data_IF_016684027138
#
_entry.id   IF_016684027138
#
_cell.length_a   1.000
_cell.length_b   1.000
_cell.length_c   1.000
_cell.angle_alpha   90.00
_cell.angle_beta   90.00
_cell.angle_gamma   90.00
#
_symmetry.space_group_name_H-M   'P 1'
#
loop_
_entity.id
_entity.type
_entity.pdbx_description
1 polymer ?
#
# COMPACT_ATOMS: atom_id res chain seq x y z
N UNK A 1 -10.12 -1.52 -0.76
CA UNK A 1 -11.38 -1.57 -1.62
C UNK A 1 -10.20 -0.86 -2.87
N UNK A 2 -10.56 0.45 -2.83
CA UNK A 2 -9.53 0.99 -4.02
C UNK A 2 -8.91 1.05 -4.82
N UNK A 3 -7.60 0.25 -3.76
CA UNK A 3 -6.09 -0.94 -4.05
C UNK A 3 -6.48 -1.70 -5.10
N UNK A 4 -7.49 -2.43 -4.56
CA UNK A 4 -7.71 -3.96 -5.22
C UNK A 4 -8.31 -3.40 -6.67
N UNK A 5 -9.21 -2.32 -6.77
CA UNK A 5 -9.85 -1.83 -7.61
C UNK A 5 -8.63 -1.07 -9.06
N UNK A 6 -7.55 -0.87 -8.28
CA UNK A 6 -6.66 -0.45 -9.46
C UNK A 6 -5.93 -0.74 -10.01
N UNK A 7 -5.18 -2.29 -9.09
CA UNK A 7 -4.58 -3.65 -9.80
C UNK A 7 -5.15 -4.18 -10.35
N UNK A 8 -6.41 -4.64 -10.26
CA UNK A 8 -7.36 -5.17 -11.27
C UNK A 8 -7.46 -4.83 -12.89
N UNK A 9 -7.65 -2.92 -12.67
CA UNK A 9 -7.45 -2.53 -14.13
C UNK A 9 -6.47 -2.26 -14.70
N UNK A 10 -5.27 -2.46 -13.36
CA UNK A 10 -3.40 -2.22 -14.12
C UNK A 10 -3.42 -4.10 -14.50
N UNK A 11 -4.42 -5.50 -14.74
CA UNK A 11 -4.46 -6.27 -14.92
C UNK A 11 -3.40 -6.84 -14.61
N UNK A 12 -2.77 -6.64 -13.12
CA UNK A 12 -1.21 -7.22 -12.55
C UNK A 12 -1.96 -7.74 -11.14
N UNK A 13 -3.28 -7.88 -10.74
CA UNK A 13 -3.78 -9.15 -9.95
C UNK A 13 -3.81 -10.80 -9.92
N UNK A 14 -3.26 -11.63 -9.07
CA UNK A 14 -3.45 -13.07 -9.65
C UNK A 14 -4.91 -13.30 -9.93
N UNK A 15 -5.02 -14.85 -11.05
CA UNK A 15 -5.95 -14.61 -11.76
C UNK A 15 -7.04 -14.95 -10.19
N UNK A 16 -8.80 -14.84 -10.46
CA UNK A 16 -9.59 -14.95 -9.46
C UNK A 16 -10.24 -16.50 -9.47
N UNK A 17 -10.47 -16.24 -7.99
CA UNK A 17 -10.94 -18.16 -7.46
C UNK A 17 -9.61 -18.64 -7.20
N UNK A 18 -8.30 -18.00 -7.16
CA UNK A 18 -6.87 -18.72 -7.06
C UNK A 18 -6.52 -18.29 -5.81
N UNK A 19 -5.56 -19.10 -4.64
CA UNK A 19 -5.25 -18.53 -3.55
C UNK A 19 -5.09 -17.86 -3.11
N UNK A 20 -3.67 -17.42 -4.27
CA UNK A 20 -3.00 -16.23 -4.18
C UNK A 20 -4.14 -14.93 -3.82
N UNK A 21 -4.64 -14.55 -5.28
CA UNK A 21 -5.97 -13.72 -5.15
C UNK A 21 -6.69 -13.47 -3.78
N UNK A 22 -6.78 -14.72 -2.65
CA UNK A 22 -7.73 -14.43 -1.84
C UNK A 22 -6.35 -13.90 -0.81
N UNK A 23 -5.24 -14.32 -1.09
CA UNK A 23 -4.17 -13.96 0.06
C UNK A 23 -3.72 -12.37 -0.23
N UNK A 24 -3.60 -11.93 -1.55
CA UNK A 24 -3.45 -10.65 -1.93
C UNK A 24 -4.74 -9.62 -0.91
N UNK A 25 -5.95 -10.04 -1.07
CA UNK A 25 -7.25 -9.04 -0.84
C UNK A 25 -7.04 -9.28 0.85
N UNK A 26 -7.13 -10.26 1.52
CA UNK A 26 -5.98 -10.45 3.05
C UNK A 26 -5.49 -9.45 3.37
N UNK A 27 -4.19 -9.65 2.47
CA UNK A 27 -3.02 -8.61 3.11
C UNK A 27 -3.34 -7.17 2.86
N UNK A 28 -3.84 -6.91 1.51
CA UNK A 28 -3.96 -5.68 1.99
C UNK A 28 -5.53 -5.06 2.89
N UNK A 29 -6.13 -5.98 3.98
CA UNK A 29 -6.74 -4.90 4.58
C UNK A 29 -5.93 -5.37 5.80
N UNK A 30 -5.36 -5.98 5.86
CA UNK A 30 -4.70 -6.48 7.35
C UNK A 30 -3.35 -5.52 7.23
N UNK A 31 -2.77 -5.32 5.86
CA UNK A 31 -1.78 -4.16 6.39
C UNK A 31 -2.20 -2.76 6.18
N UNK A 32 -3.57 -2.67 5.99
CA UNK A 32 -4.12 -1.42 6.36
C UNK A 32 -4.37 -0.76 7.47
N UNK A 33 -4.23 -2.42 8.37
CA UNK A 33 -4.45 -2.16 9.68
C UNK A 33 -3.53 -1.95 10.82
N UNK A 34 -2.39 -2.69 9.65
CA UNK A 34 -1.13 -2.77 10.63
C UNK A 34 -0.25 -1.35 10.48
N UNK A 35 -0.31 -0.80 9.18
CA UNK A 35 -0.27 0.64 9.57
C UNK A 35 -0.67 1.86 10.26
N UNK A 36 -1.86 1.46 10.18
CA UNK A 36 -2.89 2.47 10.83
C UNK A 36 -2.51 2.48 12.67
N UNK A 37 -3.16 1.27 13.09
CA UNK A 37 -2.89 0.78 14.05
C UNK A 37 -1.89 0.15 14.96
N UNK A 38 -0.37 -0.14 14.24
CA UNK A 38 0.50 -0.46 14.75
C UNK A 38 1.15 0.12 15.82
N UNK A 39 1.94 -0.38 16.64
CA UNK A 39 2.66 0.19 17.08
C UNK A 39 4.08 -0.01 17.77
N UNK A 40 4.50 -0.72 16.37
CA UNK A 40 6.10 -0.88 16.61
C UNK A 40 6.35 -0.03 15.80
N UNK A 41 7.86 0.36 16.53
CA UNK A 41 9.20 1.26 16.20
C UNK A 41 9.55 0.85 14.70
N UNK A 42 9.80 -0.34 14.25
CA UNK A 42 10.56 -0.11 13.46
C UNK A 42 9.50 -0.04 12.12
N UNK A 43 8.36 -0.54 12.27
CA UNK A 43 7.28 -0.12 11.35
C UNK A 43 6.60 1.11 10.88
N UNK A 44 6.87 2.01 12.39
CA UNK A 44 6.68 3.47 12.52
C UNK A 44 7.52 4.17 11.66
N UNK A 45 8.92 3.73 11.89
CA UNK A 45 9.86 4.60 11.98
C UNK A 45 10.12 3.89 9.84
N UNK A 46 9.74 2.85 9.34
CA UNK A 46 10.26 2.63 8.57
C UNK A 46 8.82 3.47 6.80
N UNK A 47 7.79 3.74 7.74
CA UNK A 47 6.61 4.17 7.37
C UNK A 47 7.05 5.95 6.99
N UNK A 48 7.52 6.30 7.96
CA UNK A 48 7.87 7.65 8.25
C UNK A 48 8.92 7.76 7.03
N UNK A 49 10.04 7.52 6.98
CA UNK A 49 11.03 7.50 6.31
C UNK A 49 10.42 7.12 5.07
N UNK A 50 9.59 6.37 4.40
CA UNK A 50 9.09 5.80 3.09
C UNK A 50 8.34 8.07 2.71
N UNK A 51 7.59 7.83 3.65
CA UNK A 51 6.89 9.12 2.98
C UNK A 51 7.85 10.51 3.01
N UNK A 52 8.58 10.71 4.43
CA UNK A 52 9.50 12.07 4.43
C UNK A 52 10.28 11.69 3.35
N UNK A 53 11.00 10.74 3.01
CA UNK A 53 11.94 10.38 1.80
C UNK A 53 11.11 10.94 0.54
N UNK A 54 10.10 10.75 -0.05
CA UNK A 54 9.66 11.42 -1.38
C UNK A 54 8.75 12.90 -1.21
N UNK A 55 8.02 13.18 0.09
CA UNK A 55 7.18 14.40 0.21
C UNK A 55 7.28 15.14 1.40
N UNK A 56 8.97 15.08 1.88
CA UNK A 56 9.32 15.79 2.87
C UNK A 56 8.40 16.58 3.98
N UNK A 57 7.95 17.72 4.09
CA UNK A 57 7.37 18.42 5.13
C UNK A 57 5.74 17.89 4.89
N UNK A 58 5.04 17.51 3.93
CA UNK A 58 3.77 17.09 3.57
C UNK A 58 3.79 15.54 4.21
N UNK A 59 4.79 14.84 4.68
CA UNK A 59 4.94 13.32 5.19
C UNK A 59 3.57 13.63 6.57
N UNK A 60 3.65 14.67 7.03
CA UNK A 60 2.85 14.24 8.43
C UNK A 60 1.24 14.38 8.14
N UNK A 61 1.24 15.52 7.35
CA UNK A 61 -0.42 15.26 6.88
C UNK A 61 -0.92 14.19 5.80
N UNK A 62 0.05 14.01 5.20
CA UNK A 62 -0.37 12.51 4.29
C UNK A 62 -0.33 11.05 5.94
N UNK A 63 0.25 10.80 6.51
CA UNK A 63 0.13 9.70 7.59
C UNK A 63 -0.89 10.15 8.56
N UNK A 64 -1.43 11.45 8.67
CA UNK A 64 -2.71 11.69 9.31
C UNK A 64 -3.91 11.47 8.62
N UNK A 65 -3.96 11.77 7.39
CA UNK A 65 -4.78 11.05 6.36
C UNK A 65 -5.36 9.38 5.78
N UNK A 66 -3.89 9.45 6.11
CA UNK A 66 -3.76 8.06 5.97
C UNK A 66 -4.43 7.36 7.44
N UNK A 67 -4.28 7.62 8.76
CA UNK A 67 -5.16 6.90 10.02
C UNK A 67 -6.64 7.44 9.69
N UNK A 68 -6.99 8.40 9.18
CA UNK A 68 -8.54 8.94 8.83
C UNK A 68 -8.98 8.15 8.23
N UNK A 69 -8.64 7.76 7.30
CA UNK A 69 -9.33 7.03 5.80
C UNK A 69 -8.75 6.17 5.01
N UNK A 70 -7.91 5.45 5.77
CA UNK A 70 -7.31 4.42 5.34
C UNK A 70 -6.12 4.99 4.23
N UNK A 71 -5.95 3.55 2.57
CA UNK A 71 -4.77 3.96 2.01
C UNK A 71 -4.90 5.28 0.97
N UNK A 72 -4.07 5.69 0.89
CA UNK A 72 -4.00 6.64 -0.11
C UNK A 72 -2.81 6.21 -1.15
N UNK A 73 -2.81 6.79 -2.54
CA UNK A 73 -2.21 6.40 -3.83
C UNK A 73 -0.71 7.06 -3.28
N UNK A 74 -0.40 7.75 -2.94
CA UNK A 74 1.37 8.27 -2.48
C UNK A 74 1.50 7.66 -1.75
N UNK A 75 0.55 7.56 -0.30
CA UNK A 75 1.65 6.37 0.71
C UNK A 75 1.65 5.03 0.31
N UNK A 76 1.09 4.40 -0.63
CA UNK A 76 1.31 3.03 -1.49
C UNK A 76 2.73 3.62 -2.51
N UNK A 77 2.69 4.53 -3.10
CA UNK A 77 3.74 5.03 -3.91
C UNK A 77 4.91 5.13 -2.96
N UNK A 78 5.13 5.73 -1.79
CA UNK A 78 6.09 5.81 -0.97
C UNK A 78 6.63 4.62 -0.29
N UNK A 79 5.64 3.69 0.31
CA UNK A 79 5.99 2.61 0.72
C UNK A 79 6.46 1.86 -0.57
N UNK A 80 6.09 1.79 -1.43
CA UNK A 80 6.44 0.57 -2.61
C UNK A 80 7.75 1.13 -3.21
N UNK A 81 8.14 2.31 -3.44
CA UNK A 81 9.68 2.44 -3.71
C UNK A 81 10.64 2.58 -2.03
N UNK A 82 10.04 2.86 -1.42
CA UNK A 82 11.18 2.81 0.41
C UNK A 82 11.43 1.13 0.03
N UNK A 83 10.45 0.14 0.32
CA UNK A 83 10.53 -1.03 0.04
C UNK A 83 11.52 -2.02 -0.96
N UNK A 84 11.80 -1.40 -1.99
CA UNK A 84 12.57 -1.73 -3.57
C UNK A 84 13.90 -1.38 -2.61
N UNK A 85 13.76 0.01 -1.93
CA UNK A 85 15.28 0.86 -1.76
C UNK A 85 16.26 -0.06 -0.44
N UNK A 86 15.05 -0.13 0.19
CA UNK A 86 15.75 -1.00 1.49
C UNK A 86 16.43 -2.35 2.09
N UNK A 87 17.39 -2.60 1.84
CA UNK A 87 18.15 -3.69 1.92
C UNK A 87 17.05 -4.86 2.77
N UNK A 88 17.28 -5.98 2.48
CA UNK A 88 16.24 -7.12 2.66
C UNK A 88 16.37 -7.51 4.55
N UNK A 89 17.80 -7.60 5.05
CA UNK A 89 17.72 -7.40 6.17
C UNK A 89 16.74 -6.71 7.06
N UNK A 90 16.73 -5.39 6.70
CA UNK A 90 15.85 -3.99 6.99
C UNK A 90 14.73 -4.28 6.66
N UNK A 91 14.09 -4.61 5.61
CA UNK A 91 12.76 -4.85 5.48
C UNK A 91 12.43 -6.19 6.37
N UNK A 92 12.84 -7.01 6.66
CA UNK A 92 12.71 -8.89 7.57
C UNK A 92 12.36 -7.76 8.78
N UNK A 93 12.58 -6.89 9.53
CA UNK A 93 12.83 -6.32 10.78
C UNK A 93 11.30 -5.58 11.03
N UNK A 94 10.80 -5.75 10.03
CA UNK A 94 9.23 -5.65 9.76
C UNK A 94 8.57 -6.62 10.52
N UNK A 95 8.91 -7.76 10.19
CA UNK A 95 8.13 -9.00 10.80
C UNK A 95 7.32 -8.64 12.27
N UNK A 96 8.36 -8.41 13.21
CA UNK A 96 7.47 -7.92 14.70
C UNK A 96 6.29 -7.47 14.46
N UNK A 97 6.30 -6.71 13.68
CA UNK A 97 4.95 -5.30 13.62
C UNK A 97 4.22 -5.87 12.70
N UNK A 98 4.43 -6.84 11.81
CA UNK A 98 3.45 -7.25 11.11
C UNK A 98 2.37 -9.30 12.04
N UNK A 99 3.51 -9.04 13.07
CA UNK A 99 2.85 -10.29 13.99
C UNK A 99 1.45 -10.19 13.97
N UNK A 100 1.07 -9.48 14.80
CA UNK A 100 -0.13 -8.77 15.44
C UNK A 100 -1.44 -8.61 14.44
N UNK A 101 -0.70 -8.58 13.12
CA UNK A 101 -1.89 -8.35 11.79
C UNK A 101 -1.87 -9.96 10.99
N UNK A 102 -1.69 -10.54 11.21
CA UNK A 102 -1.43 -12.00 10.67
C UNK A 102 -0.87 -11.70 9.09
N UNK A 103 -0.09 -10.61 9.09
CA UNK A 103 0.96 -10.83 7.81
C UNK A 103 2.17 -10.80 7.79
N UNK A 104 3.07 -11.40 6.95
CA UNK A 104 4.48 -11.56 6.67
C UNK A 104 5.41 -10.72 5.59
N UNK A 105 6.57 -10.50 6.10
CA UNK A 105 7.19 -9.71 5.15
C UNK A 105 6.76 -10.06 3.53
N UNK A 106 7.03 -10.89 3.66
CA UNK A 106 6.54 -12.16 2.11
C UNK A 106 5.55 -11.58 1.60
N UNK A 107 4.26 -11.09 2.57
CA UNK A 107 2.94 -10.75 1.74
C UNK A 107 3.38 -8.82 1.93
N UNK A 108 4.00 -8.78 2.34
CA UNK A 108 4.46 -7.49 2.37
C UNK A 108 5.49 -6.73 0.88
N UNK A 109 6.50 -7.53 0.44
CA UNK A 109 7.24 -7.45 -0.60
C UNK A 109 5.82 -7.63 -1.50
N UNK A 110 5.80 -9.22 -1.57
CA UNK A 110 4.39 -8.86 -2.97
C UNK A 110 3.31 -8.07 -3.11
N UNK A 111 2.59 -7.66 -2.14
CA UNK A 111 2.16 -6.47 -1.91
C UNK A 111 2.49 -5.00 -2.76
N UNK A 112 3.81 -4.67 -2.22
CA UNK A 112 4.64 -3.54 -3.09
C UNK A 112 5.00 -3.68 -3.91
N UNK A 113 5.52 -4.79 -4.69
CA UNK A 113 5.66 -5.54 -6.31
C UNK A 113 4.03 -5.21 -6.99
N UNK A 114 3.15 -5.63 -6.50
CA UNK A 114 1.68 -5.54 -7.45
C UNK A 114 1.56 -4.05 -7.56
N UNK A 115 2.38 -3.25 -6.22
CA UNK A 115 1.67 -1.52 -6.82
C UNK A 115 3.05 -1.03 -8.07
N UNK A 116 4.15 -1.65 -7.80
CA UNK A 116 4.75 -0.98 -8.50
C UNK A 116 4.72 -1.69 -10.07
N UNK A 117 3.77 -2.86 -10.25
CA UNK A 117 3.91 -3.44 -11.70
C UNK A 117 1.99 -2.73 -12.11
N UNK A 118 1.53 -2.40 -10.86
CA UNK A 118 0.39 -2.01 -11.46
C UNK A 118 0.85 -0.26 -11.72
N UNK A 119 1.49 0.12 -11.19
CA UNK A 119 2.12 1.92 -11.57
C UNK A 119 2.63 1.46 -12.99
N UNK A 120 3.48 0.71 -13.31
CA UNK A 120 4.19 0.19 -14.80
C UNK A 120 3.08 0.39 -15.59
N UNK A 121 2.43 -0.54 -15.55
CA UNK A 121 0.98 -1.20 -16.70
C UNK A 121 0.00 -0.03 -16.70
N UNK A 122 -0.27 0.40 -16.07
CA UNK A 122 -1.20 1.51 -16.30
C UNK A 122 -0.22 2.80 -17.20
N UNK A 123 0.74 3.17 -16.55
CA UNK A 123 1.62 4.24 -16.78
C UNK A 123 1.95 3.80 -18.97
N UNK A 124 2.39 2.14 -18.81
CA UNK A 124 2.30 2.28 -20.77
C UNK A 124 1.05 2.01 -21.33
N UNK A 125 0.25 2.37 -20.64
CA UNK A 125 -0.80 3.27 -21.32
C UNK A 125 -1.60 4.47 -20.87
N UNK A 126 -0.62 5.10 -21.03
CA UNK A 126 -0.73 6.76 -20.47
C UNK A 126 -1.26 6.70 -19.51
N UNK A 127 -1.94 6.16 -18.37
CA UNK A 127 -2.53 6.68 -17.54
C UNK A 127 -1.82 6.56 -15.64
N UNK A 128 -2.57 8.18 -14.85
CA UNK A 128 -1.64 7.84 -13.94
C UNK A 128 -2.24 6.79 -12.91
N UNK A 129 -1.31 6.11 -11.56
CA UNK A 129 -1.93 5.13 -10.54
C UNK A 129 -3.19 6.26 -9.90
N UNK A 130 -2.32 7.28 -9.52
CA UNK A 130 -2.81 8.25 -8.80
C UNK A 130 -4.47 8.75 -9.10
N UNK A 131 -4.33 8.77 -10.43
CA UNK A 131 -5.73 9.19 -10.87
C UNK A 131 -6.76 7.89 -10.46
N UNK A 132 -6.52 6.58 -11.53
CA UNK A 132 -7.03 5.58 -11.36
C UNK A 132 -7.64 5.35 -10.04
N UNK A 133 -6.92 5.47 -8.71
CA UNK A 133 -7.09 5.18 -7.65
C UNK A 133 -7.81 6.03 -6.74
N UNK A 134 -7.81 7.46 -7.13
CA UNK A 134 -8.46 8.57 -6.39
C UNK A 134 -9.84 8.51 -7.26
N UNK A 135 -10.12 8.08 -8.78
CA UNK A 135 -11.34 7.66 -9.46
C UNK A 135 -11.87 6.33 -8.83
N UNK A 136 -11.14 5.14 -8.36
CA UNK A 136 -12.41 4.03 -7.59
C UNK A 136 -12.77 4.80 -5.92
N UNK A 137 -11.57 5.31 -5.57
CA UNK A 137 -12.30 6.15 -3.84
C UNK A 137 -13.18 6.77 -4.23
N UNK A 138 -13.33 7.88 -5.17
CA UNK A 138 -14.52 7.89 -5.28
C UNK A 138 -15.81 7.19 -5.53
N UNK A 139 -15.89 6.45 -6.52
CA UNK A 139 -16.62 5.47 -6.85
C UNK A 139 -17.22 4.65 -5.58
N UNK A 140 -16.50 4.49 -4.59
CA UNK A 140 -16.76 3.40 -3.51
C UNK A 140 -17.66 4.31 -2.23
N UNK A 141 -18.74 3.28 -1.20
CA UNK A 141 -19.51 4.12 -0.97
C UNK A 141 -18.49 4.74 0.60
N UNK A 142 -18.77 5.91 1.24
CA UNK A 142 -17.76 6.21 1.63
C UNK A 142 -16.32 7.13 0.92
N UNK A 143 -16.16 7.15 0.25
CA UNK A 143 -15.60 8.04 -0.35
C UNK A 143 -15.91 9.19 -1.19
N UNK A 144 -16.89 9.73 -0.98
CA UNK A 144 -17.62 11.09 -1.01
C UNK A 144 -17.92 11.50 0.89
N UNK A 145 -16.43 11.78 1.47
CA UNK A 145 -17.11 12.55 2.48
C UNK A 145 -17.52 13.54 2.27
N UNK A 146 -18.85 14.30 2.83
CA UNK A 146 -19.06 15.44 2.82
C UNK A 146 -18.74 16.78 2.82
#
# INVERSE_FOLDING_TARGET
MAVLATLEQAQVLPPEGTREADRVIQSVIQFQSAFAKGTDRALQDFTHRAVAGKYGEEAVSMLEVFRASGWTAELLDALADAEERTPHEEVERLAIGFKPFNVSVEDFTRFMQLIRDGRSALAARGRSFVEVYARHRRAMPGGAGR
#
